data_IF_248244719475
#
_entry.id   IF_248244719475
#
_cell.length_a   1.000
_cell.length_b   1.000
_cell.length_c   1.000
_cell.angle_alpha   90.00
_cell.angle_beta   90.00
_cell.angle_gamma   90.00
#
_symmetry.space_group_name_H-M   'P 1'
#
loop_
_entity.id
_entity.type
_entity.pdbx_description
1 polymer ?
#
# COMPACT_ATOMS: atom_id res chain seq x y z
N UNK A 1 -9.90 -16.85 7.93
CA UNK A 1 -10.12 -16.05 6.73
C UNK A 1 -11.85 -15.35 7.69
N UNK A 2 -12.03 -14.25 7.49
CA UNK A 2 -13.32 -13.68 8.16
C UNK A 2 -14.10 -13.03 6.81
N UNK A 3 -14.84 -12.45 7.03
CA UNK A 3 -15.14 -11.38 5.89
C UNK A 3 -14.67 -9.62 6.46
N UNK A 4 -14.31 -9.85 7.46
CA UNK A 4 -13.38 -8.28 7.62
C UNK A 4 -11.78 -8.40 7.09
N UNK A 5 -11.18 -9.74 6.11
CA UNK A 5 -10.38 -9.55 5.68
C UNK A 5 -10.08 -9.15 4.03
N UNK A 6 -9.20 -8.23 4.00
CA UNK A 6 -9.47 -7.82 2.12
C UNK A 6 -8.24 -9.38 1.65
N UNK A 7 -9.23 -10.14 0.65
CA UNK A 7 -8.51 -10.92 -0.03
C UNK A 7 -8.73 -10.94 -1.09
N UNK A 8 -7.31 -10.59 -1.87
CA UNK A 8 -7.23 -10.75 -3.04
C UNK A 8 -7.08 -11.85 -4.11
N UNK A 9 -8.12 -12.00 -4.93
CA UNK A 9 -8.52 -13.31 -6.09
C UNK A 9 -8.13 -13.16 -7.10
N UNK A 10 -8.46 -14.09 -8.42
CA UNK A 10 -8.50 -13.15 -10.09
C UNK A 10 -9.18 -12.28 -10.16
N UNK A 11 -10.65 -12.89 -10.04
CA UNK A 11 -11.29 -11.44 -9.87
C UNK A 11 -11.46 -10.23 -9.42
N UNK A 12 -10.23 -10.20 -8.33
CA UNK A 12 -10.28 -8.83 -7.52
C UNK A 12 -10.03 -8.62 -6.45
N UNK A 13 -10.57 -7.65 -5.60
CA UNK A 13 -10.26 -7.64 -3.86
C UNK A 13 -11.45 -7.89 -3.25
N UNK A 14 -11.33 -9.21 -2.67
CA UNK A 14 -12.91 -9.21 -1.89
C UNK A 14 -12.89 -8.51 -0.46
N UNK A 15 -13.82 -8.09 0.07
CA UNK A 15 -14.12 -7.46 1.49
C UNK A 15 -15.71 -7.30 1.63
N UNK A 16 -16.10 -8.15 2.57
CA UNK A 16 -17.27 -7.56 3.28
C UNK A 16 -18.17 -7.82 2.36
N UNK A 17 -17.99 -9.28 1.65
CA UNK A 17 -19.36 -9.90 0.59
C UNK A 17 -18.99 -9.13 -0.87
N UNK A 18 -18.16 -8.32 -1.04
CA UNK A 18 -18.15 -7.26 -2.57
C UNK A 18 -17.37 -7.74 -2.88
N UNK A 19 -17.13 -7.34 -3.89
CA UNK A 19 -15.16 -7.36 -4.98
C UNK A 19 -15.09 -6.40 -5.97
N UNK A 20 -14.31 -5.89 -5.44
CA UNK A 20 -13.82 -4.53 -5.78
C UNK A 20 -12.81 -5.00 -7.23
N UNK A 21 -12.77 -4.60 -8.05
CA UNK A 21 -11.85 -4.53 -8.63
C UNK A 21 -10.08 -3.82 -9.03
N UNK A 22 -9.42 -4.29 -8.59
CA UNK A 22 -7.77 -3.85 -8.68
C UNK A 22 -6.85 -4.13 -9.68
N UNK A 23 -5.63 -3.27 -9.33
CA UNK A 23 -4.60 -3.80 -10.31
C UNK A 23 -3.44 -3.91 -9.38
N UNK A 24 -2.79 -5.46 -9.71
CA UNK A 24 -1.62 -5.60 -8.70
C UNK A 24 -0.14 -5.25 -9.29
N UNK A 25 1.04 -6.00 -8.69
CA UNK A 25 2.15 -5.77 -9.35
C UNK A 25 2.53 -5.90 -11.07
N UNK A 26 3.14 -5.44 -12.08
CA UNK A 26 3.57 -5.96 -13.27
C UNK A 26 4.52 -6.77 -13.32
N UNK A 27 4.60 -7.64 -12.18
CA UNK A 27 5.57 -9.13 -12.32
C UNK A 27 4.69 -10.20 -11.35
N UNK A 28 3.52 -9.87 -11.61
CA UNK A 28 1.75 -10.49 -11.16
C UNK A 28 2.30 -10.81 -9.10
N UNK A 29 2.02 -11.97 -9.00
CA UNK A 29 2.04 -12.33 -7.64
C UNK A 29 3.22 -13.23 -7.42
N UNK A 30 3.82 -13.22 -6.17
CA UNK A 30 5.00 -13.94 -5.97
C UNK A 30 5.10 -14.23 -4.67
N UNK A 31 5.73 -15.33 -4.03
CA UNK A 31 5.99 -15.91 -2.59
C UNK A 31 7.61 -15.83 -2.59
N UNK A 32 8.39 -15.49 -3.82
CA UNK A 32 9.80 -14.55 -3.77
C UNK A 32 10.02 -13.43 -4.20
N UNK A 33 9.10 -12.47 -3.44
CA UNK A 33 8.99 -11.03 -3.70
C UNK A 33 10.62 -10.52 -3.64
N UNK A 34 10.93 -9.75 -3.78
CA UNK A 34 12.33 -8.91 -3.98
C UNK A 34 12.46 -7.31 -4.37
N UNK A 35 13.05 -6.70 -4.40
CA UNK A 35 13.07 -5.51 -4.53
C UNK A 35 13.66 -4.96 -5.98
N UNK A 36 12.65 -4.40 -6.82
CA UNK A 36 12.29 -4.06 -7.93
C UNK A 36 11.76 -5.23 -8.92
N UNK A 37 11.47 -6.35 -8.97
CA UNK A 37 10.96 -7.44 -9.43
C UNK A 37 9.30 -6.82 -9.69
N UNK A 38 8.50 -5.54 -8.98
CA UNK A 38 7.52 -5.56 -9.63
C UNK A 38 6.19 -6.57 -9.60
N UNK A 39 6.48 -7.41 -8.32
CA UNK A 39 5.39 -8.43 -7.74
C UNK A 39 4.69 -7.98 -6.88
N UNK A 40 3.36 -8.54 -6.70
CA UNK A 40 2.40 -8.04 -5.37
C UNK A 40 2.86 -9.74 -4.46
N UNK A 41 3.46 -9.41 -3.23
CA UNK A 41 3.86 -10.63 -2.36
C UNK A 41 2.62 -11.56 -1.86
N UNK A 42 2.69 -12.69 -1.76
CA UNK A 42 1.94 -13.95 -1.49
C UNK A 42 2.22 -13.52 0.26
N UNK A 43 1.21 -13.76 0.87
CA UNK A 43 1.17 -13.61 2.08
C UNK A 43 -0.10 -13.22 3.04
N UNK A 44 -0.08 -13.41 4.31
CA UNK A 44 -1.07 -12.15 4.87
C UNK A 44 -0.42 -11.46 5.77
N UNK A 45 -1.03 -10.03 5.41
CA UNK A 45 -0.36 -8.81 5.55
C UNK A 45 -0.87 -8.09 6.44
N UNK A 46 -0.84 -7.46 7.63
CA UNK A 46 -1.40 -6.52 8.07
C UNK A 46 -1.62 -5.11 7.72
N UNK A 47 -2.55 -4.25 7.96
CA UNK A 47 -2.91 -2.75 7.90
C UNK A 47 -2.74 -2.43 8.84
N UNK A 48 -0.90 -2.04 8.67
CA UNK A 48 -0.38 -0.99 10.03
C UNK A 48 -0.90 0.82 9.53
N UNK A 49 -0.89 1.26 8.62
CA UNK A 49 -0.99 2.50 9.01
C UNK A 49 -2.01 2.81 7.30
N UNK A 50 -2.38 4.02 8.01
CA UNK A 50 -3.60 4.83 6.82
C UNK A 50 -2.98 6.42 6.69
N UNK A 51 -2.60 6.47 5.52
CA UNK A 51 -2.57 7.98 5.53
C UNK A 51 -2.76 8.67 4.54
N UNK A 52 -3.49 10.18 4.61
CA UNK A 52 -4.50 10.66 3.77
C UNK A 52 -3.56 12.12 3.00
N UNK A 53 -4.36 12.46 1.89
CA UNK A 53 -4.17 13.95 2.01
C UNK A 53 -5.32 14.96 2.84
N UNK A 54 -4.93 15.82 3.52
CA UNK A 54 -6.21 16.91 4.33
C UNK A 54 -6.49 17.46 2.99
N UNK A 55 -5.82 18.11 2.42
CA UNK A 55 -5.95 18.93 1.48
C UNK A 55 -6.41 18.39 -0.07
N UNK A 56 -7.20 17.85 -0.07
CA UNK A 56 -7.48 16.65 -0.91
C UNK A 56 -8.83 15.83 -0.91
N UNK A 57 -8.68 15.38 0.58
CA UNK A 57 -9.78 14.31 1.10
C UNK A 57 -9.96 15.17 2.66
N UNK A 58 -11.77 14.78 2.89
CA UNK A 58 -11.65 14.60 4.23
C UNK A 58 -11.27 13.17 4.75
N UNK A 59 -11.03 13.42 6.42
CA UNK A 59 -10.41 12.38 6.77
C UNK A 59 -11.11 11.14 6.97
N UNK A 60 -10.47 9.71 6.06
CA UNK A 60 -11.55 8.25 6.05
C UNK A 60 -11.55 7.62 7.13
N UNK A 61 -10.73 7.59 8.44
CA UNK A 61 -11.05 7.09 9.25
C UNK A 61 -10.45 8.11 10.76
N UNK A 62 -10.92 7.81 12.02
CA UNK A 62 -10.26 8.67 12.99
C UNK A 62 -8.79 8.63 12.92
N UNK A 63 -8.18 7.01 13.14
CA UNK A 63 -6.77 6.90 13.59
C UNK A 63 -5.93 7.24 11.69
N UNK A 64 -6.75 7.97 10.86
CA UNK A 64 -5.79 8.24 9.63
C UNK A 64 -5.14 9.54 9.85
N UNK A 65 -3.67 9.19 9.34
CA UNK A 65 -2.44 10.19 9.85
C UNK A 65 -2.50 11.25 8.38
N UNK A 66 -2.46 12.87 8.79
CA UNK A 66 -2.03 13.56 7.62
C UNK A 66 -0.58 13.48 7.00
N UNK A 67 -0.68 13.10 5.15
CA UNK A 67 0.39 13.19 4.59
C UNK A 67 0.95 14.56 4.84
N UNK A 68 1.94 15.16 5.19
CA UNK A 68 2.60 16.57 5.11
C UNK A 68 3.54 16.28 4.37
N UNK A 69 3.79 17.41 3.48
CA UNK A 69 5.02 18.24 2.94
C UNK A 69 6.18 17.70 3.78
N UNK A 70 7.01 17.06 2.50
CA UNK A 70 8.52 16.64 2.71
C UNK A 70 7.86 15.12 3.81
N UNK A 71 7.11 14.39 4.32
CA UNK A 71 6.67 12.88 3.88
C UNK A 71 7.43 12.23 2.75
N UNK A 72 8.42 11.19 3.33
CA UNK A 72 9.04 10.06 2.44
C UNK A 72 8.89 8.67 3.01
N UNK A 73 9.02 7.91 2.16
CA UNK A 73 9.10 6.30 2.80
C UNK A 73 10.49 6.23 1.96
N UNK A 74 11.61 5.52 2.42
CA UNK A 74 12.18 4.82 1.75
C UNK A 74 12.92 3.72 1.62
N UNK A 75 13.19 3.85 0.15
CA UNK A 75 13.27 2.59 -0.66
C UNK A 75 14.48 2.05 -1.13
N UNK A 76 15.45 2.68 -0.11
CA UNK A 76 17.07 2.60 -0.36
C UNK A 76 17.42 0.99 0.71
N UNK A 77 17.85 -0.18 -0.04
CA UNK A 77 17.67 -1.05 0.98
C UNK A 77 19.32 -1.37 1.15
N UNK A 78 20.50 -0.06 0.78
CA UNK A 78 21.54 -0.23 1.55
C UNK A 78 21.55 0.85 2.84
N UNK A 79 20.29 1.44 2.91
CA UNK A 79 20.39 2.43 4.11
C UNK A 79 19.61 1.76 5.29
N UNK A 80 19.91 2.17 6.21
CA UNK A 80 19.28 1.59 7.98
C UNK A 80 17.43 2.44 8.21
N UNK A 81 17.65 2.94 7.31
CA UNK A 81 16.06 3.49 7.24
C UNK A 81 14.84 2.62 6.36
N UNK A 82 15.63 1.68 5.26
CA UNK A 82 14.85 0.84 4.59
C UNK A 82 13.80 0.19 4.59
N UNK A 83 12.94 0.99 4.01
CA UNK A 83 11.61 0.57 4.31
C UNK A 83 10.36 1.38 5.49
N UNK A 84 11.48 2.51 5.63
CA UNK A 84 10.80 2.99 7.19
C UNK A 84 10.23 4.72 6.88
N UNK A 85 9.25 5.04 6.93
CA UNK A 85 9.05 6.29 7.25
C UNK A 85 10.23 7.67 7.75
N UNK A 86 10.16 8.55 6.70
CA UNK A 86 11.29 9.61 6.86
C UNK A 86 10.86 10.64 6.35
N UNK A 87 11.40 11.89 6.56
CA UNK A 87 11.35 12.86 6.27
C UNK A 87 12.92 13.90 5.47
N UNK A 88 12.01 14.50 4.29
CA UNK A 88 13.06 15.63 3.84
C UNK A 88 13.26 16.71 4.80
N UNK A 89 14.65 16.93 4.31
CA UNK A 89 15.42 16.61 3.08
C UNK A 89 16.39 15.28 4.26
N UNK A 90 16.10 14.04 2.67
CA UNK A 90 16.63 12.96 3.18
C UNK A 90 17.61 12.33 1.32
N UNK A 91 18.62 12.32 1.39
CA UNK A 91 19.26 12.45 -0.06
C UNK A 91 19.69 11.05 -0.28
N UNK A 92 19.15 10.00 0.59
CA UNK A 92 18.80 8.43 0.58
C UNK A 92 17.62 8.23 -1.07
N UNK A 93 17.61 7.10 -1.51
CA UNK A 93 16.08 6.83 -2.00
C UNK A 93 15.34 6.71 -1.38
N UNK A 94 14.30 7.13 -2.04
CA UNK A 94 12.86 7.08 -1.49
C UNK A 94 11.46 7.62 -2.55
N UNK A 95 10.38 7.18 -1.88
CA UNK A 95 9.17 7.51 -1.99
C UNK A 95 8.63 8.48 -1.47
N UNK A 96 8.20 9.92 -2.49
CA UNK A 96 7.46 10.88 -2.28
C UNK A 96 6.14 10.76 -1.68
N UNK A 97 5.28 10.57 -0.23
CA UNK A 97 4.02 10.74 -0.16
C UNK A 97 3.14 11.59 -0.39
N UNK A 98 3.46 12.83 -0.18
CA UNK A 98 3.22 14.10 -0.94
C UNK A 98 3.38 14.06 -2.20
N UNK A 99 2.44 13.21 -3.14
CA UNK A 99 2.64 13.37 -4.85
C UNK A 99 2.08 14.92 -5.28
N UNK A 100 2.52 15.22 -6.33
CA UNK A 100 1.57 16.26 -6.80
C UNK A 100 0.61 15.28 -8.25
N UNK A 101 0.47 14.13 -8.51
CA UNK A 101 -0.18 13.54 -9.02
C UNK A 101 -1.07 12.92 -7.66
N UNK A 102 -2.47 12.46 -7.66
CA UNK A 102 -3.63 11.50 -6.70
C UNK A 102 -3.56 10.19 -6.07
N UNK A 103 -2.11 9.44 -6.78
CA UNK A 103 -1.72 8.34 -6.62
C UNK A 103 -1.59 8.16 -5.00
N UNK A 104 -1.28 9.07 -3.96
CA UNK A 104 -1.43 8.94 -2.51
C UNK A 104 -1.56 9.74 -2.00
N UNK A 105 -3.19 10.03 -2.50
CA UNK A 105 -3.98 10.61 -1.59
C UNK A 105 -5.05 10.22 -0.52
N UNK A 106 -4.54 8.80 -0.34
CA UNK A 106 -4.91 7.78 0.34
C UNK A 106 -3.64 6.58 -0.04
N UNK A 107 -3.31 6.12 1.40
CA UNK A 107 -2.54 4.81 1.27
C UNK A 107 -2.84 4.21 2.61
N UNK A 108 -3.17 2.81 2.75
CA UNK A 108 -3.09 1.99 3.30
C UNK A 108 -1.67 1.20 3.14
N UNK A 109 -0.72 1.42 4.85
CA UNK A 109 0.57 0.61 5.06
C UNK A 109 0.84 -0.70 4.95
N UNK A 110 1.17 -1.92 4.38
CA UNK A 110 1.01 -3.19 4.16
C UNK A 110 2.24 -3.30 5.75
N UNK A 111 2.09 -4.48 6.45
CA UNK A 111 3.33 -4.64 7.63
C UNK A 111 4.35 -6.09 6.80
N UNK A 112 4.59 -5.25 4.92
CA UNK A 112 5.37 -6.04 3.72
C UNK A 112 7.31 -5.82 4.77
N UNK A 113 7.65 -6.44 4.89
CA UNK A 113 9.28 -6.28 5.21
C UNK A 113 9.00 -4.88 6.27
N UNK A 114 8.30 -4.66 7.15
CA UNK A 114 8.52 -3.88 8.06
C UNK A 114 7.72 -4.02 9.54
N UNK A 115 8.44 -4.00 10.51
CA UNK A 115 9.46 -2.85 10.88
C UNK A 115 10.51 -3.41 10.69
N UNK A 116 11.02 -4.99 11.15
CA UNK A 116 12.06 -5.45 10.68
C UNK A 116 12.69 -5.75 9.35
N UNK A 117 13.12 -4.66 8.52
CA UNK A 117 12.85 -4.47 7.17
C UNK A 117 14.14 -5.10 7.03
N UNK A 118 14.14 -6.57 5.99
CA UNK A 118 15.05 -7.36 5.29
C UNK A 118 15.80 -6.56 3.89
N UNK A 119 17.39 -5.81 3.52
CA UNK A 119 17.47 -5.59 2.65
C UNK A 119 17.18 -5.97 1.41
N UNK A 120 16.53 -5.85 0.35
CA UNK A 120 16.26 -6.12 -0.57
C UNK A 120 15.11 -6.79 -1.31
N UNK A 121 14.05 -7.42 0.29
CA UNK A 121 12.95 -8.50 0.27
C UNK A 121 11.72 -7.10 -0.06
N UNK A 122 12.09 -5.94 -1.13
CA UNK A 122 11.11 -5.09 -1.23
C UNK A 122 10.23 -4.42 -0.16
N UNK A 123 9.97 -2.66 -0.46
CA UNK A 123 9.66 -1.90 0.47
C UNK A 123 8.74 -1.37 -0.38
N UNK A 124 7.89 -0.62 0.28
CA UNK A 124 6.85 0.47 -0.29
C UNK A 124 5.60 -0.36 -0.80
N UNK A 125 5.38 -1.86 -0.09
CA UNK A 125 4.28 -2.45 -0.48
C UNK A 125 2.69 -1.72 0.18
N UNK A 126 2.30 -0.71 -0.74
CA UNK A 126 1.08 -0.55 -0.10
C UNK A 126 -0.21 -1.00 -0.52
N UNK A 127 -1.37 -0.06 -0.10
CA UNK A 127 -3.06 -0.19 -0.92
C UNK A 127 -2.89 1.01 -1.16
N UNK A 128 -3.36 1.75 -2.71
CA UNK A 128 -3.38 3.08 -3.18
C UNK A 128 -4.19 2.98 -4.20
N UNK A 129 -5.06 3.96 -4.42
CA UNK A 129 -5.20 4.22 -5.63
C UNK A 129 -4.83 3.70 -7.36
N UNK A 130 -5.08 2.91 -8.09
CA UNK A 130 -4.87 3.21 -9.37
C UNK A 130 -4.66 4.12 -10.44
N UNK A 131 -3.54 4.25 -11.13
CA UNK A 131 -3.61 5.50 -12.10
C UNK A 131 -4.59 5.59 -13.22
N UNK A 132 -4.80 4.71 -13.82
CA UNK A 132 -6.30 3.76 -14.26
C UNK A 132 -6.87 2.26 -14.57
N UNK A 133 -7.86 2.32 -15.05
CA UNK A 133 -8.47 0.72 -14.72
C UNK A 133 -7.33 -0.30 -15.56
N UNK A 134 -7.17 -1.63 -14.89
CA UNK A 134 -5.85 -2.38 -15.26
C UNK A 134 -4.69 -2.10 -15.50
N UNK A 135 -4.16 -0.33 -15.19
CA UNK A 135 -2.79 -0.31 -14.79
C UNK A 135 -1.66 -0.91 -13.87
N UNK A 136 -1.17 -1.44 -14.51
CA UNK A 136 -0.12 -2.32 -13.36
C UNK A 136 0.38 -1.26 -12.24
N UNK A 137 0.66 -1.83 -11.12
CA UNK A 137 2.11 -1.38 -10.02
C UNK A 137 3.42 -1.65 -10.06
N UNK A 138 4.11 -1.33 -9.12
CA UNK A 138 5.28 -1.79 -8.88
C UNK A 138 4.99 -2.99 -7.95
N UNK A 139 4.12 -3.33 -7.22
CA UNK A 139 3.84 -4.46 -6.78
C UNK A 139 2.65 -3.71 -5.32
N UNK A 140 2.07 -2.89 -5.27
CA UNK A 140 0.88 -2.64 -4.59
C UNK A 140 0.38 -3.07 -4.97
N UNK A 141 -1.27 -2.71 -4.66
CA UNK A 141 -2.39 -3.46 -4.93
C UNK A 141 -3.05 -1.65 -4.82
N UNK A 142 -3.77 -1.99 -6.60
CA UNK A 142 -4.16 -0.47 -7.02
C UNK A 142 -5.76 -0.51 -7.28
N UNK A 143 -6.39 0.69 -6.48
CA UNK A 143 -7.78 0.49 -6.27
C UNK A 143 -8.77 1.70 -6.74
N UNK A 144 -9.66 1.82 -7.32
CA UNK A 144 -10.93 2.95 -8.14
C UNK A 144 -10.51 3.64 -6.90
N UNK A 145 -10.67 5.23 -7.16
CA UNK A 145 -10.54 5.77 -5.86
C UNK A 145 -11.76 5.53 -4.42
N UNK A 146 -12.88 5.88 -4.87
CA UNK A 146 -14.17 5.48 -4.16
C UNK A 146 -14.09 4.23 -3.51
N UNK A 147 -13.55 3.15 -4.61
CA UNK A 147 -13.41 1.69 -3.53
C UNK A 147 -12.43 1.70 -2.48
N UNK A 148 -11.24 2.48 -2.77
CA UNK A 148 -10.16 2.90 -1.71
C UNK A 148 -10.72 3.58 -0.89
N UNK A 149 -11.40 4.48 -0.98
CA UNK A 149 -12.46 5.44 0.42
C UNK A 149 -13.13 4.78 0.59
N UNK A 150 -13.81 3.87 0.05
CA UNK A 150 -14.88 2.46 0.92
C UNK A 150 -14.48 1.95 2.34
N UNK A 151 -13.09 1.00 1.23
CA UNK A 151 -12.26 0.31 2.38
C UNK A 151 -11.80 0.96 3.53
N UNK A 152 -11.10 2.16 3.00
CA UNK A 152 -10.50 2.78 4.28
C UNK A 152 -11.34 3.36 5.35
N UNK A 153 -12.98 3.56 5.27
CA UNK A 153 -13.61 3.71 5.95
C UNK A 153 -14.37 2.60 7.08
N UNK A 154 -13.48 1.80 6.45
CA UNK A 154 -14.13 0.54 7.14
C UNK A 154 -13.64 -0.93 7.28
N UNK A 155 -12.35 -0.53 7.61
CA UNK A 155 -11.40 -1.04 7.86
C UNK A 155 -11.40 -1.10 9.51
N UNK A 156 -10.19 -1.92 9.93
CA UNK A 156 -9.88 -1.96 11.19
C UNK A 156 -8.59 -2.30 11.47
N UNK A 157 -7.84 -1.94 12.68
CA UNK A 157 -6.54 -2.64 13.07
C UNK A 157 -6.56 -4.93 12.77
N UNK A 158 -7.60 -4.90 12.89
CA UNK A 158 -7.80 -6.35 12.86
C UNK A 158 -7.77 -6.79 11.41
N UNK A 159 -8.50 -6.18 10.14
CA UNK A 159 -8.35 -6.38 8.81
C UNK A 159 -6.86 -6.53 8.55
N UNK A 160 -6.63 -7.80 7.91
CA UNK A 160 -5.79 -8.00 7.09
C UNK A 160 -5.52 -8.15 5.36
N UNK A 161 -4.47 -7.99 4.50
CA UNK A 161 -4.96 -8.17 3.35
C UNK A 161 -3.97 -9.65 2.80
N UNK A 162 -4.68 -10.61 2.37
CA UNK A 162 -4.70 -11.80 1.85
C UNK A 162 -4.21 -11.98 0.44
N UNK A 163 -2.82 -12.51 0.38
CA UNK A 163 -2.37 -12.37 -1.26
C UNK A 163 -2.23 -14.47 -1.22
N UNK A 164 -3.08 -14.98 -2.11
CA UNK A 164 -2.44 -16.24 -2.21
C UNK A 164 -2.13 -16.18 -3.40
N UNK A 165 -0.77 -17.21 -3.45
CA UNK A 165 -0.26 -17.98 -5.14
C UNK A 165 -1.06 -18.29 -5.13
#
# INVERSE_FOLDING_TARGET
MTPDDLVLSPLGLRFRGLRYPCTIGRGGISARKREGDGATPVGVHRIVGMMYRPDRMARPADWAVPIRPGDLWSDDAGHEDYNMMVRAPYPHSHEALRRGDPLYDLVLITDWNWPEAVPRRGSCIFIHRWRRPGYPTEGCIGLRPDHLRRIAGQITERTRLIVRG
#
